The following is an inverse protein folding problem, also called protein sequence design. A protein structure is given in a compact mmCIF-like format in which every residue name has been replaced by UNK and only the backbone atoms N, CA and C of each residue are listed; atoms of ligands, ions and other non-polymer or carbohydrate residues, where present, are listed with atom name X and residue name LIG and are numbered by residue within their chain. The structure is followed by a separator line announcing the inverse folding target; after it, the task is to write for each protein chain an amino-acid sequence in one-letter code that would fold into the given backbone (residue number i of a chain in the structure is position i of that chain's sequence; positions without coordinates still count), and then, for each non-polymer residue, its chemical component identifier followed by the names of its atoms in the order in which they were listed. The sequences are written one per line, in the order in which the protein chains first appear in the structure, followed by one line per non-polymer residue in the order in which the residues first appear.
data_IF_304576564791
#
_entry.id   IF_304576564791
#
_cell.length_a   1.000
_cell.length_b   1.000
_cell.length_c   1.000
_cell.angle_alpha   90.00
_cell.angle_beta   90.00
_cell.angle_gamma   90.00
#
_symmetry.space_group_name_H-M   'P 1'
#
loop_
_entity.id
_entity.type
_entity.pdbx_description
1 polymer ?
#
# COMPACT_ATOMS: atom_id res chain seq x y z
N UNK A 1 1.24 -43.05 39.65
CA UNK A 1 0.47 -42.65 38.06
C UNK A 1 0.48 -40.63 38.10
N UNK A 2 1.38 -40.46 37.96
CA UNK A 2 1.32 -38.96 38.05
C UNK A 2 0.62 -38.05 36.94
N UNK A 3 -0.46 -36.97 37.79
CA UNK A 3 -1.30 -36.60 36.97
C UNK A 3 -0.62 -35.64 35.96
N UNK A 4 -0.62 -35.63 34.06
CA UNK A 4 -0.62 -34.17 33.33
C UNK A 4 -1.12 -33.23 33.74
N UNK A 5 -0.51 -32.77 33.98
CA UNK A 5 -0.66 -31.33 34.32
C UNK A 5 -1.13 -30.88 32.49
N UNK A 6 -2.39 -30.47 32.36
CA UNK A 6 -2.74 -29.36 31.24
C UNK A 6 -1.45 -28.19 31.04
N UNK A 7 -0.81 -28.12 30.25
CA UNK A 7 0.16 -27.26 30.02
C UNK A 7 -0.33 -25.85 29.14
N UNK A 8 -0.35 -24.99 29.96
CA UNK A 8 -1.34 -23.71 29.47
C UNK A 8 -0.27 -22.87 28.58
N UNK A 9 -0.41 -23.57 27.47
CA UNK A 9 0.59 -23.31 26.38
C UNK A 9 0.24 -22.65 25.15
N UNK A 10 -1.06 -22.20 25.04
CA UNK A 10 -2.02 -21.67 24.64
C UNK A 10 -3.23 -21.12 24.94
N UNK A 11 -3.34 -20.28 25.45
CA UNK A 11 -4.73 -20.23 25.98
C UNK A 11 -6.17 -19.17 24.89
N UNK A 12 -6.46 -19.86 24.39
CA UNK A 12 -7.50 -19.79 23.29
C UNK A 12 -7.75 -18.38 23.26
N UNK A 13 -7.80 -17.79 22.36
CA UNK A 13 -8.72 -16.35 22.85
C UNK A 13 -10.44 -16.82 22.92
N UNK A 14 -11.02 -16.10 23.87
CA UNK A 14 -12.26 -16.02 23.86
C UNK A 14 -12.78 -16.48 25.59
N UNK A 15 -13.78 -16.72 25.80
CA UNK A 15 -14.11 -17.40 27.57
C UNK A 15 -13.97 -18.59 27.24
N UNK A 16 -13.77 -18.92 28.29
CA UNK A 16 -13.39 -20.65 28.37
C UNK A 16 -13.46 -20.98 29.56
N UNK A 17 -14.56 -21.98 30.17
CA UNK A 17 -15.22 -22.44 31.47
C UNK A 17 -15.16 -23.73 31.68
N UNK A 18 -14.36 -24.35 32.73
CA UNK A 18 -14.17 -25.45 32.77
C UNK A 18 -14.76 -26.09 34.23
N UNK A 19 -15.45 -26.95 33.75
CA UNK A 19 -16.19 -27.71 35.29
C UNK A 19 -15.71 -29.42 35.80
N UNK A 20 -15.21 -29.77 36.46
CA UNK A 20 -14.50 -31.12 36.39
C UNK A 20 -14.78 -31.68 38.10
N UNK A 21 -15.03 -32.91 38.11
CA UNK A 21 -14.55 -33.57 39.40
C UNK A 21 -14.16 -34.63 39.53
N UNK A 22 -12.73 -34.34 40.70
CA UNK A 22 -11.40 -35.15 40.50
C UNK A 22 -11.24 -36.03 41.79
N UNK A 23 -12.67 -35.44 42.52
CA UNK A 23 -12.22 -36.54 43.80
C UNK A 23 -13.07 -38.08 44.15
N UNK A 24 -13.50 -38.39 42.93
CA UNK A 24 -14.08 -39.78 43.27
C UNK A 24 -14.07 -40.72 42.37
N UNK A 25 -14.47 -41.78 42.12
CA UNK A 25 -13.86 -43.18 41.73
C UNK A 25 -14.57 -42.74 40.09
N UNK A 26 -15.32 -42.44 39.92
CA UNK A 26 -15.35 -41.33 38.07
C UNK A 26 -15.12 -40.28 38.00
N UNK A 27 -14.18 -40.05 37.52
CA UNK A 27 -13.52 -38.27 37.09
C UNK A 27 -14.15 -38.04 35.53
N UNK A 28 -14.56 -37.05 35.70
CA UNK A 28 -15.22 -36.18 34.34
C UNK A 28 -14.73 -34.53 34.40
N UNK A 29 -14.20 -34.40 33.22
CA UNK A 29 -13.88 -32.49 32.93
C UNK A 29 -15.01 -32.29 32.01
N UNK A 30 -15.34 -31.27 32.04
CA UNK A 30 -16.21 -30.46 30.50
C UNK A 30 -15.42 -28.75 30.40
N UNK A 31 -15.26 -28.65 29.06
CA UNK A 31 -14.69 -27.49 28.98
C UNK A 31 -15.64 -26.80 28.26
N UNK A 32 -16.25 -25.65 28.19
CA UNK A 32 -17.13 -25.16 26.85
C UNK A 32 -16.04 -23.67 26.98
N UNK A 33 -16.10 -23.60 25.49
CA UNK A 33 -15.66 -22.44 24.54
C UNK A 33 -16.22 -21.63 23.90
N UNK A 34 -15.89 -20.37 23.70
CA UNK A 34 -16.43 -19.51 23.14
C UNK A 34 -16.44 -18.70 22.88
N UNK A 35 -16.23 -17.72 21.15
CA UNK A 35 -15.24 -16.73 20.85
C UNK A 35 -15.65 -16.49 19.62
N UNK A 36 -16.20 -14.78 19.86
CA UNK A 36 -16.75 -14.29 18.37
C UNK A 36 -15.40 -13.43 17.99
N UNK A 37 -14.95 -13.20 16.89
CA UNK A 37 -13.93 -12.51 16.44
C UNK A 37 -14.63 -11.58 14.86
N UNK A 38 -14.58 -10.58 15.43
CA UNK A 38 -14.71 -9.73 14.08
C UNK A 38 -13.52 -9.13 13.97
N UNK A 39 -13.11 -9.13 12.43
CA UNK A 39 -11.28 -8.45 12.29
C UNK A 39 -12.14 -7.09 11.08
N UNK A 40 -12.10 -5.92 11.02
CA UNK A 40 -11.63 -5.11 9.33
C UNK A 40 -10.64 -4.62 9.00
N UNK A 41 -10.01 -4.74 7.89
CA UNK A 41 -9.11 -3.87 6.60
C UNK A 41 -9.63 -3.24 5.84
N UNK A 42 -8.94 -2.19 5.68
CA UNK A 42 -8.91 -1.56 4.74
C UNK A 42 -7.75 -1.05 4.17
N UNK A 43 -7.11 -1.19 3.06
CA UNK A 43 -6.20 -0.65 2.10
C UNK A 43 -6.99 -0.44 1.05
N UNK A 44 -6.13 1.16 0.80
CA UNK A 44 -5.75 2.30 -0.33
C UNK A 44 -4.85 2.52 -0.65
N UNK A 45 -4.35 2.40 -1.98
CA UNK A 45 -3.25 2.19 -2.63
C UNK A 45 -3.39 3.04 -3.57
N UNK A 46 -2.56 4.25 -3.78
CA UNK A 46 -2.84 4.95 -5.25
C UNK A 46 -1.88 5.27 -5.73
N UNK A 47 -0.76 4.17 -6.11
CA UNK A 47 0.15 4.97 -6.80
C UNK A 47 -0.02 5.62 -8.26
N UNK A 48 1.06 7.04 -8.37
CA UNK A 48 0.71 7.89 -9.37
C UNK A 48 1.94 8.02 -10.12
N UNK A 49 2.08 7.79 -11.63
CA UNK A 49 3.10 7.59 -12.56
C UNK A 49 2.81 8.97 -13.55
N UNK A 50 4.02 9.28 -13.90
CA UNK A 50 3.76 10.52 -15.35
C UNK A 50 5.09 9.99 -15.90
N UNK A 51 4.38 10.26 -17.55
CA UNK A 51 5.20 9.41 -18.63
C UNK A 51 4.90 10.11 -19.60
N UNK A 52 5.48 10.52 -20.79
CA UNK A 52 5.57 10.62 -22.47
C UNK A 52 4.61 9.95 -22.62
N UNK A 53 3.96 10.79 -24.06
CA UNK A 53 2.69 9.95 -24.82
C UNK A 53 3.76 8.78 -25.52
N UNK A 54 3.10 7.29 -25.85
CA UNK A 54 3.82 6.60 -26.64
C UNK A 54 5.13 5.95 -25.82
N UNK A 55 5.06 6.27 -24.84
CA UNK A 55 6.48 5.92 -23.69
C UNK A 55 5.95 4.93 -22.54
N UNK A 56 6.41 3.48 -22.25
CA UNK A 56 6.21 2.96 -21.48
C UNK A 56 7.14 2.85 -19.77
N UNK A 57 6.35 3.20 -19.31
CA UNK A 57 6.61 3.49 -17.95
C UNK A 57 6.57 2.54 -16.80
N UNK A 58 7.49 2.33 -16.00
CA UNK A 58 7.11 1.54 -14.73
C UNK A 58 7.56 1.82 -13.25
N UNK A 59 6.49 1.57 -12.49
CA UNK A 59 7.10 2.09 -11.11
C UNK A 59 7.05 0.55 -10.20
N UNK A 60 8.03 0.50 -9.36
CA UNK A 60 7.80 -0.66 -8.67
C UNK A 60 8.14 -0.08 -7.16
N UNK A 61 7.04 -1.04 -6.67
CA UNK A 61 7.42 -0.65 -4.96
C UNK A 61 7.44 -1.69 -4.13
N UNK A 62 8.27 -2.19 -3.29
CA UNK A 62 7.70 -3.44 -2.69
C UNK A 62 9.15 -3.37 -1.97
N UNK A 63 9.62 -4.64 -1.51
CA UNK A 63 11.14 -4.92 -1.12
C UNK A 63 11.38 -6.74 -1.60
N UNK A 64 12.45 -6.78 -1.83
CA UNK A 64 13.22 -7.57 -2.48
C UNK A 64 12.95 -9.14 -1.37
N UNK A 65 12.34 -10.30 -1.33
CA UNK A 65 12.62 -11.27 -0.58
C UNK A 65 13.34 -12.16 -0.87
N UNK A 66 13.47 -13.38 -0.07
CA UNK A 66 14.14 -14.28 -0.07
C UNK A 66 13.52 -15.13 -0.05
N UNK A 67 13.18 -16.42 -1.03
CA UNK A 67 12.87 -17.58 -1.81
C UNK A 67 13.02 -18.68 -1.59
N UNK A 68 13.07 -19.85 -1.04
CA UNK A 68 13.94 -20.89 -0.94
C UNK A 68 13.63 -21.59 -2.18
N UNK A 69 14.44 -21.84 -3.57
CA UNK A 69 13.99 -22.57 -4.50
C UNK A 69 14.30 -24.15 -4.46
N UNK A 70 15.22 -24.55 -3.42
CA UNK A 70 15.82 -25.90 -3.47
C UNK A 70 16.67 -26.34 -1.97
N UNK A 71 16.56 -27.33 -1.76
CA UNK A 71 17.27 -27.59 -0.61
C UNK A 71 17.87 -29.05 -0.66
N UNK A 72 19.40 -29.04 -0.65
CA UNK A 72 20.01 -30.50 -0.83
C UNK A 72 20.79 -30.63 0.71
N UNK A 73 20.51 -32.03 1.37
CA UNK A 73 20.79 -32.52 2.31
C UNK A 73 22.18 -33.38 1.61
N UNK A 74 23.51 -33.29 2.18
CA UNK A 74 24.56 -34.38 1.77
C UNK A 74 24.56 -35.55 3.20
N UNK A 75 23.96 -36.70 2.59
CA UNK A 75 23.26 -37.54 3.83
C UNK A 75 25.12 -38.27 3.88
N UNK A 76 26.02 -37.62 4.57
CA UNK A 76 27.14 -38.17 5.19
C UNK A 76 27.58 -37.46 6.76
N UNK A 77 27.58 -38.36 7.33
CA UNK A 77 28.43 -38.43 8.13
C UNK A 77 27.36 -37.46 9.49
N UNK A 78 25.84 -37.39 9.83
CA UNK A 78 25.84 -36.79 11.15
C UNK A 78 25.33 -35.47 10.55
N UNK A 79 26.08 -34.56 9.54
CA UNK A 79 25.66 -33.23 9.45
C UNK A 79 24.22 -32.86 8.58
N UNK A 80 23.28 -32.76 9.23
CA UNK A 80 22.03 -32.38 8.95
C UNK A 80 22.05 -31.14 8.61
N UNK A 81 22.83 -30.34 7.39
CA UNK A 81 22.83 -28.99 7.45
C UNK A 81 22.64 -28.66 5.84
N UNK A 82 21.45 -28.77 5.41
CA UNK A 82 20.68 -28.51 3.99
C UNK A 82 21.13 -27.45 3.35
N UNK A 83 21.94 -27.17 2.32
CA UNK A 83 22.47 -26.30 1.27
C UNK A 83 20.82 -26.10 1.08
N UNK A 84 20.89 -24.30 0.54
CA UNK A 84 19.28 -23.74 0.04
C UNK A 84 19.73 -23.00 -0.88
N UNK A 85 19.06 -23.15 -1.96
CA UNK A 85 19.35 -22.42 -3.36
C UNK A 85 18.08 -21.13 -2.82
N UNK A 86 18.60 -19.62 -2.98
CA UNK A 86 17.94 -18.76 -2.70
C UNK A 86 17.77 -17.86 -3.74
N UNK A 87 16.44 -17.86 -4.38
CA UNK A 87 16.27 -16.53 -4.94
C UNK A 87 15.85 -15.41 -4.71
N UNK A 88 16.21 -14.11 -4.99
CA UNK A 88 15.84 -13.18 -4.74
C UNK A 88 13.96 -12.59 -5.87
N UNK A 89 13.00 -11.92 -5.11
CA UNK A 89 11.68 -11.30 -5.77
C UNK A 89 11.75 -10.33 -5.36
N UNK A 90 11.18 -9.42 -5.77
CA UNK A 90 10.80 -8.45 -5.65
C UNK A 90 8.79 -8.54 -5.36
N UNK A 91 8.96 -8.41 -3.99
CA UNK A 91 7.31 -8.46 -3.38
C UNK A 91 6.23 -7.04 -3.00
N UNK A 92 5.37 -6.42 -3.84
CA UNK A 92 5.22 -5.36 -3.59
C UNK A 92 4.15 -5.12 -4.81
N UNK A 93 4.18 -3.48 -5.77
CA UNK A 93 3.26 -2.87 -6.21
C UNK A 93 3.90 -2.73 -7.51
N UNK A 94 3.63 -3.59 -8.38
CA UNK A 94 4.45 -3.19 -9.52
C UNK A 94 3.21 -2.83 -10.94
N UNK A 95 2.92 -1.38 -11.15
CA UNK A 95 2.46 -1.02 -12.20
C UNK A 95 3.48 -0.24 -13.80
N UNK A 96 3.44 -0.71 -14.60
CA UNK A 96 3.27 -0.86 -15.94
C UNK A 96 2.61 0.26 -16.74
N UNK A 97 2.60 0.99 -17.44
CA UNK A 97 1.70 1.90 -18.39
C UNK A 97 2.67 1.74 -19.54
N UNK A 98 1.65 2.08 -20.71
CA UNK A 98 2.27 2.98 -21.86
C UNK A 98 0.84 3.19 -22.62
N UNK A 99 0.44 5.08 -22.12
CA UNK A 99 -0.51 5.60 -23.09
C UNK A 99 -0.33 5.74 -24.23
N UNK A 100 -1.34 6.15 -25.00
CA UNK A 100 -1.23 6.61 -26.32
C UNK A 100 -2.68 7.78 -26.56
N UNK A 101 -2.39 8.62 -26.79
CA UNK A 101 -3.08 10.10 -26.91
C UNK A 101 -4.08 9.74 -28.07
N UNK A 102 -4.79 9.78 -28.15
CA UNK A 102 -6.14 9.66 -29.45
C UNK A 102 -6.75 11.04 -29.85
N UNK A 103 -7.03 11.61 -30.87
CA UNK A 103 -7.75 12.71 -31.12
C UNK A 103 -9.17 12.86 -30.49
N UNK A 104 -9.23 13.60 -29.87
CA UNK A 104 -10.74 14.07 -28.69
C UNK A 104 -10.39 13.50 -27.47
N UNK A 105 -8.87 14.10 -27.48
CA UNK A 105 -8.29 13.91 -25.80
C UNK A 105 -8.96 12.36 -24.96
N UNK A 106 -9.06 11.49 -25.67
CA UNK A 106 -9.27 10.04 -25.15
C UNK A 106 -7.49 9.44 -25.25
N UNK A 107 -7.44 8.77 -24.13
CA UNK A 107 -6.08 8.22 -24.04
C UNK A 107 -6.69 6.76 -24.18
N UNK A 108 -5.78 6.36 -24.62
CA UNK A 108 -5.30 4.71 -25.07
C UNK A 108 -4.48 4.24 -23.79
N UNK A 109 -4.73 3.30 -22.75
CA UNK A 109 -3.65 2.43 -21.77
C UNK A 109 -3.82 1.48 -21.88
N UNK A 110 -2.32 0.77 -21.93
CA UNK A 110 -1.95 -1.01 -22.03
C UNK A 110 -1.44 -0.50 -20.62
N UNK A 111 -2.20 -1.34 -19.70
CA UNK A 111 -1.87 -1.18 -18.22
C UNK A 111 -1.65 -2.43 -17.24
N UNK A 112 -0.64 -2.94 -17.45
CA UNK A 112 0.01 -4.21 -16.46
C UNK A 112 0.26 -3.91 -15.04
N UNK A 113 -0.96 -3.88 -13.70
CA UNK A 113 -0.92 -3.93 -12.98
C UNK A 113 -0.33 -5.04 -12.02
N UNK A 114 0.29 -5.14 -11.28
CA UNK A 114 0.38 -5.87 -9.73
C UNK A 114 0.96 -6.17 -8.55
N UNK A 115 0.19 -6.08 -7.94
CA UNK A 115 0.19 -6.35 -6.43
C UNK A 115 0.22 -7.52 -5.56
N UNK A 116 1.29 -7.66 -5.12
CA UNK A 116 2.10 -8.69 -4.19
C UNK A 116 2.35 -8.64 -2.71
N UNK A 117 1.69 -9.27 -1.82
CA UNK A 117 1.28 -8.65 -0.85
C UNK A 117 1.88 -10.12 0.52
N UNK A 118 2.67 -10.11 0.91
CA UNK A 118 3.48 -11.16 2.10
C UNK A 118 2.15 -11.56 3.49
N UNK A 119 1.83 -12.63 3.40
CA UNK A 119 0.94 -13.13 4.08
C UNK A 119 1.71 -14.46 5.19
N UNK A 120 3.05 -14.76 5.08
CA UNK A 120 3.07 -15.60 6.28
C UNK A 120 4.81 -16.09 6.01
N UNK A 121 5.82 -16.02 6.68
CA UNK A 121 7.28 -15.88 6.77
C UNK A 121 7.57 -17.78 7.48
N UNK A 122 7.82 -18.45 6.16
CA UNK A 122 8.01 -19.88 6.91
C UNK A 122 9.43 -19.89 6.60
N UNK A 123 10.14 -20.91 7.22
CA UNK A 123 11.45 -21.61 7.11
C UNK A 123 12.01 -21.86 5.71
N UNK A 124 10.42 -22.16 4.64
CA UNK A 124 10.79 -22.70 3.01
C UNK A 124 10.53 -21.33 2.48
N UNK A 125 10.47 -20.21 3.07
CA UNK A 125 10.25 -18.78 2.20
C UNK A 125 8.63 -18.39 2.39
N UNK A 126 8.59 -17.05 1.54
CA UNK A 126 7.04 -16.24 2.36
C UNK A 126 6.24 -17.11 1.43
N UNK A 127 5.10 -16.96 1.96
CA UNK A 127 3.82 -17.31 1.61
C UNK A 127 3.02 -15.72 0.64
N UNK A 128 3.09 -15.66 -0.66
CA UNK A 128 2.81 -14.60 -0.97
C UNK A 128 0.88 -14.80 -1.26
N UNK A 129 -0.18 -13.37 -1.75
CA UNK A 129 -1.08 -12.84 -2.31
C UNK A 129 -0.49 -12.24 -3.59
N UNK A 130 -0.50 -12.42 -4.64
CA UNK A 130 -0.62 -11.88 -5.68
C UNK A 130 -2.23 -11.67 -6.48
N UNK A 131 -2.15 -10.34 -7.08
CA UNK A 131 -3.35 -9.56 -7.57
C UNK A 131 -3.26 -9.13 -8.36
N UNK A 132 -3.31 -9.60 -10.15
CA UNK A 132 -2.57 -8.92 -11.21
C UNK A 132 -3.87 -8.97 -11.97
N UNK A 133 -3.84 -7.47 -13.40
CA UNK A 133 -4.69 -7.07 -13.67
C UNK A 133 -3.43 -6.73 -15.03
N UNK A 134 -4.40 -7.42 -16.08
CA UNK A 134 -3.67 -7.15 -17.90
C UNK A 134 -4.60 -6.59 -18.18
N UNK A 135 -5.12 -5.15 -18.88
CA UNK A 135 -5.68 -4.49 -19.96
C UNK A 135 -5.17 -3.45 -20.62
N UNK A 136 -6.20 -3.03 -22.13
CA UNK A 136 -5.87 -2.35 -22.66
C UNK A 136 -7.13 -1.71 -22.64
N UNK A 137 -7.38 0.11 -22.23
CA UNK A 137 -8.71 0.45 -21.93
C UNK A 137 -8.54 1.57 -22.77
N UNK A 138 -9.85 2.12 -23.18
CA UNK A 138 -10.01 3.64 -23.79
C UNK A 138 -10.87 4.25 -22.52
N UNK A 139 -9.99 5.92 -22.32
CA UNK A 139 -10.50 6.45 -21.41
C UNK A 139 -10.57 8.04 -21.57
N UNK A 140 -11.51 8.96 -21.27
CA UNK A 140 -11.20 9.94 -21.66
C UNK A 140 -10.48 10.84 -20.77
N UNK A 141 -9.82 12.01 -20.90
CA UNK A 141 -9.32 13.06 -19.95
C UNK A 141 -9.44 13.40 -18.51
N UNK A 142 -9.13 13.23 -17.72
CA UNK A 142 -9.83 13.51 -16.36
C UNK A 142 -10.48 12.82 -15.81
N UNK A 143 -11.12 11.77 -16.62
CA UNK A 143 -12.66 11.00 -16.25
C UNK A 143 -12.02 9.65 -15.41
N UNK A 144 -12.53 9.21 -14.17
CA UNK A 144 -11.96 7.74 -13.09
C UNK A 144 -12.71 6.52 -14.28
N UNK A 145 -12.36 5.57 -14.73
CA UNK A 145 -13.00 4.46 -14.84
C UNK A 145 -12.08 3.69 -13.93
N UNK A 146 -13.34 2.69 -13.94
CA UNK A 146 -13.15 1.33 -13.23
C UNK A 146 -12.41 0.14 -13.89
N UNK A 147 -11.29 -0.43 -13.88
CA UNK A 147 -10.57 -1.60 -14.48
C UNK A 147 -11.40 -2.82 -14.16
N UNK A 148 -11.84 -2.98 -13.11
CA UNK A 148 -12.00 -4.26 -12.46
C UNK A 148 -12.48 -4.11 -11.12
N UNK A 149 -13.09 -5.12 -10.36
CA UNK A 149 -13.04 -5.71 -9.34
C UNK A 149 -13.21 -6.92 -8.89
N UNK A 150 -13.21 -7.64 -7.53
CA UNK A 150 -13.38 -9.28 -7.08
C UNK A 150 -13.89 -8.74 -5.85
N UNK A 151 -15.63 -9.45 -6.00
CA UNK A 151 -16.24 -9.27 -4.64
C UNK A 151 -16.59 -10.75 -4.73
N UNK A 152 -15.66 -11.30 -3.15
CA UNK A 152 -15.81 -12.78 -2.56
C UNK A 152 -16.31 -12.72 -1.00
N UNK A 153 -17.15 -13.81 -1.18
CA UNK A 153 -17.75 -13.75 0.46
C UNK A 153 -17.66 -15.60 0.35
N UNK A 154 -17.41 -15.84 1.37
CA UNK A 154 -16.84 -17.45 1.47
C UNK A 154 -17.43 -17.48 2.99
N UNK A 155 -18.37 -18.88 3.29
CA UNK A 155 -18.73 -18.77 4.47
C UNK A 155 -18.59 -21.10 4.49
N UNK A 156 -17.52 -20.51 5.79
CA UNK A 156 -17.03 -22.18 5.84
C UNK A 156 -17.69 -22.46 7.27
N UNK A 157 -18.51 -23.47 7.14
CA UNK A 157 -19.27 -24.15 9.08
C UNK A 157 -18.75 -25.20 9.28
N UNK A 158 -17.85 -25.35 9.73
CA UNK A 158 -17.78 -27.26 10.25
C UNK A 158 -18.62 -27.06 11.66
N UNK A 159 -19.42 -28.15 11.82
CA UNK A 159 -19.72 -28.83 13.00
C UNK A 159 -19.75 -29.96 12.64
N UNK A 160 -18.82 -30.48 14.45
CA UNK A 160 -18.22 -31.47 14.63
C UNK A 160 -19.76 -31.79 16.28
N UNK A 161 -20.10 -33.16 16.19
CA UNK A 161 -21.03 -33.57 16.51
C UNK A 161 -21.12 -35.22 17.76
N UNK A 162 -21.45 -35.50 18.32
CA UNK A 162 -21.73 -36.53 19.04
C UNK A 162 -22.97 -37.40 18.45
N UNK A 163 -22.89 -38.53 17.56
CA UNK A 163 -24.27 -39.28 17.42
C UNK A 163 -25.10 -39.40 17.71
N UNK A 164 -26.78 -38.87 17.53
CA UNK A 164 -27.47 -39.15 18.56
C UNK A 164 -27.88 -38.00 19.43
N UNK A 165 -26.59 -37.89 20.48
CA UNK A 165 -27.22 -36.88 21.59
C UNK A 165 -26.99 -35.28 20.96
N UNK A 166 -25.97 -35.16 19.97
CA UNK A 166 -25.88 -33.91 19.60
C UNK A 166 -27.22 -32.97 18.86
N UNK A 167 -28.09 -33.88 18.53
CA UNK A 167 -29.39 -33.40 17.12
C UNK A 167 -30.58 -33.73 18.39
N UNK A 168 -30.36 -33.72 19.73
CA UNK A 168 -31.47 -33.30 20.49
C UNK A 168 -31.66 -31.90 20.90
N UNK A 169 -33.05 -31.97 20.38
CA UNK A 169 -33.36 -29.81 20.78
C UNK A 169 -33.09 -29.84 22.22
N UNK A 170 -32.60 -28.26 21.88
CA UNK A 170 -32.11 -28.04 23.43
C UNK A 170 -30.64 -28.34 24.05
N UNK A 171 -30.75 -29.74 24.31
CA UNK A 171 -29.26 -30.42 25.12
C UNK A 171 -28.42 -30.54 23.79
N UNK A 172 -28.57 -30.31 22.70
CA UNK A 172 -27.42 -30.87 21.46
C UNK A 172 -26.19 -29.52 21.32
N UNK A 173 -26.45 -28.29 21.71
CA UNK A 173 -25.40 -27.51 22.05
C UNK A 173 -24.21 -28.01 23.06
N UNK A 174 -24.48 -29.06 23.93
CA UNK A 174 -23.19 -29.14 25.14
C UNK A 174 -22.81 -30.44 24.03
N UNK A 175 -23.19 -31.35 23.11
CA UNK A 175 -22.36 -32.99 22.57
C UNK A 175 -22.03 -31.79 21.30
N UNK A 176 -22.19 -30.72 21.35
CA UNK A 176 -21.29 -30.41 19.38
C UNK A 176 -20.54 -29.23 19.79
N UNK A 177 -19.74 -29.15 18.40
CA UNK A 177 -18.92 -27.82 18.12
C UNK A 177 -19.04 -27.61 17.11
N UNK A 178 -19.55 -26.30 17.46
CA UNK A 178 -19.66 -24.80 15.92
C UNK A 178 -18.50 -24.63 15.92
N UNK A 179 -17.90 -24.22 14.72
CA UNK A 179 -17.29 -23.16 14.47
C UNK A 179 -17.23 -22.71 12.60
N UNK A 180 -17.96 -21.25 12.40
CA UNK A 180 -19.02 -20.29 11.42
C UNK A 180 -17.65 -19.63 11.06
N UNK A 181 -17.03 -19.46 10.35
CA UNK A 181 -15.85 -18.09 9.64
C UNK A 181 -16.83 -17.90 8.57
N UNK A 182 -16.89 -16.35 8.34
CA UNK A 182 -17.43 -15.52 7.48
C UNK A 182 -15.99 -14.55 6.53
N UNK A 183 -15.94 -14.56 5.51
CA UNK A 183 -14.91 -14.09 5.23
C UNK A 183 -15.23 -13.52 3.94
N UNK A 184 -15.49 -11.56 4.01
CA UNK A 184 -15.38 -11.11 2.62
C UNK A 184 -14.94 -10.39 2.19
N UNK A 185 -14.47 -10.30 1.00
CA UNK A 185 -13.08 -9.10 0.18
C UNK A 185 -13.72 -8.70 -0.98
N UNK A 186 -13.37 -7.14 -0.92
CA UNK A 186 -13.98 -6.48 -1.76
C UNK A 186 -12.38 -5.94 -2.63
N UNK A 187 -12.93 -6.14 -3.82
CA UNK A 187 -10.98 -5.65 -4.38
C UNK A 187 -12.07 -4.53 -5.62
N UNK A 188 -11.45 -3.28 -5.79
CA UNK A 188 -11.93 -2.42 -6.74
C UNK A 188 -10.49 -1.68 -7.39
N UNK A 189 -10.36 -1.87 -8.54
CA UNK A 189 -9.26 -1.34 -9.13
C UNK A 189 -9.83 -0.29 -10.09
N UNK A 190 -9.57 1.26 -10.07
CA UNK A 190 -9.72 2.46 -10.68
C UNK A 190 -8.55 2.80 -11.38
N UNK A 191 -8.33 4.25 -12.47
CA UNK A 191 -7.71 4.93 -13.00
C UNK A 191 -8.04 5.82 -13.37
N UNK A 192 -7.44 6.65 -13.37
CA UNK A 192 -7.75 8.53 -13.48
C UNK A 192 -6.44 8.91 -14.68
N UNK A 193 -6.60 8.89 -15.95
CA UNK A 193 -5.54 9.83 -16.55
C UNK A 193 -5.58 10.92 -16.53
N UNK A 194 -4.30 11.60 -16.94
CA UNK A 194 -4.80 13.15 -17.21
C UNK A 194 -3.44 13.89 -18.07
N UNK A 195 -4.23 14.46 -19.26
CA UNK A 195 -3.16 14.76 -20.19
C UNK A 195 -2.56 16.37 -19.94
N UNK A 196 -1.10 16.14 -19.71
CA UNK A 196 -0.29 17.40 -19.21
C UNK A 196 0.13 17.80 -20.67
N UNK A 197 -0.72 18.92 -21.08
CA UNK A 197 -0.41 19.31 -22.53
C UNK A 197 0.86 20.52 -22.13
N UNK A 198 0.61 21.18 -20.88
CA UNK A 198 1.13 23.05 -21.00
C UNK A 198 1.97 22.44 -19.85
N UNK A 199 3.16 23.69 -19.72
CA UNK A 199 4.12 23.43 -18.65
C UNK A 199 3.27 24.11 -17.38
N UNK A 200 2.42 24.89 -17.60
CA UNK A 200 1.52 25.72 -16.97
C UNK A 200 0.37 24.34 -16.09
N UNK A 201 0.37 23.58 -16.46
CA UNK A 201 -0.61 22.49 -15.87
C UNK A 201 0.13 21.18 -15.45
N UNK A 202 1.14 21.05 -15.87
CA UNK A 202 2.12 20.39 -15.14
C UNK A 202 2.61 20.65 -13.75
N UNK A 203 3.03 22.37 -14.47
CA UNK A 203 3.21 22.84 -12.73
C UNK A 203 2.04 22.99 -11.77
N UNK A 204 0.87 22.82 -12.06
CA UNK A 204 -0.25 23.00 -11.09
C UNK A 204 0.07 21.61 -10.22
N UNK A 205 -0.31 20.65 -11.17
CA UNK A 205 -0.40 18.99 -10.73
C UNK A 205 0.60 18.95 -9.69
N UNK A 206 1.79 19.51 -10.12
CA UNK A 206 3.15 19.01 -8.76
C UNK A 206 3.08 20.17 -7.75
N UNK A 207 2.43 21.45 -7.57
CA UNK A 207 2.10 22.03 -6.29
C UNK A 207 1.28 21.76 -5.52
N UNK A 208 0.50 21.00 -6.15
CA UNK A 208 -0.59 20.39 -5.82
C UNK A 208 -0.35 18.65 -4.68
N UNK A 209 0.70 18.13 -5.72
CA UNK A 209 1.24 16.65 -4.81
C UNK A 209 1.96 17.92 -3.90
N UNK A 210 2.86 18.56 -3.89
CA UNK A 210 4.23 19.01 -3.13
C UNK A 210 3.51 19.57 -1.85
N UNK A 211 2.60 20.29 -2.13
CA UNK A 211 1.98 21.25 -0.66
C UNK A 211 1.14 20.24 0.06
N UNK A 212 0.31 18.94 -0.45
CA UNK A 212 0.07 18.03 -0.05
C UNK A 212 1.01 17.13 0.84
N UNK A 213 1.60 16.83 0.30
CA UNK A 213 2.63 15.98 1.51
C UNK A 213 3.29 17.35 2.34
N UNK A 214 3.75 17.97 1.80
CA UNK A 214 3.94 19.09 2.65
C UNK A 214 3.40 19.45 4.13
N UNK A 215 1.60 19.13 4.15
CA UNK A 215 1.03 19.44 5.05
C UNK A 215 0.36 18.19 6.18
N UNK A 216 0.75 17.23 4.99
CA UNK A 216 0.84 15.88 6.01
C UNK A 216 1.91 15.79 7.04
N UNK A 217 3.17 16.23 6.63
CA UNK A 217 4.39 16.30 7.81
C UNK A 217 4.13 17.32 8.15
N UNK A 218 3.95 18.60 8.21
CA UNK A 218 3.11 19.30 9.09
C UNK A 218 2.57 19.28 10.14
N UNK A 219 1.59 18.65 10.01
CA UNK A 219 0.49 17.80 10.29
C UNK A 219 1.02 16.59 11.59
N UNK A 220 2.11 15.66 10.65
CA UNK A 220 2.67 14.78 11.88
C UNK A 220 3.66 15.73 13.07
N UNK A 221 4.02 16.69 12.31
CA UNK A 221 5.00 17.58 13.35
C UNK A 221 4.39 17.95 13.90
N UNK A 222 3.08 18.19 13.88
CA UNK A 222 2.31 19.06 15.78
C UNK A 222 2.32 17.55 16.36
N UNK A 223 1.54 16.48 15.71
CA UNK A 223 1.04 15.52 16.85
C UNK A 223 2.31 14.66 17.61
N UNK A 224 3.67 15.85 17.41
CA UNK A 224 4.83 14.89 17.59
C UNK A 224 4.78 13.57 17.81
N UNK A 225 6.39 13.41 17.99
CA UNK A 225 6.82 11.85 18.27
C UNK A 225 6.41 11.60 20.23
N UNK A 226 5.46 10.60 20.46
CA UNK A 226 5.12 10.48 21.82
C UNK A 226 6.56 10.37 22.83
N UNK A 227 7.69 9.49 22.62
CA UNK A 227 8.32 9.47 23.11
C UNK A 227 9.81 10.42 22.91
N UNK A 228 9.74 11.37 21.99
CA UNK A 228 10.84 12.07 21.04
C UNK A 228 10.22 13.22 21.35
N UNK A 229 10.36 14.15 21.74
CA UNK A 229 9.61 15.20 21.91
C UNK A 229 10.04 16.60 21.24
N UNK A 230 11.56 16.22 21.85
CA UNK A 230 12.80 17.14 20.80
C UNK A 230 13.51 17.00 19.30
N UNK A 231 12.43 15.90 19.17
CA UNK A 231 13.57 15.30 17.46
C UNK A 231 12.40 15.92 16.55
N UNK A 232 12.62 16.96 15.65
CA UNK A 232 11.97 17.31 14.79
C UNK A 232 11.96 16.58 13.65
N UNK A 233 10.76 16.32 13.08
CA UNK A 233 10.32 15.85 11.94
C UNK A 233 11.17 16.29 10.85
N UNK A 234 11.40 16.06 9.75
CA UNK A 234 12.20 16.59 8.13
C UNK A 234 10.69 16.97 7.80
N UNK A 235 10.52 18.30 6.85
CA UNK A 235 9.16 18.71 6.54
C UNK A 235 9.86 19.26 5.16
N UNK A 236 9.15 19.14 4.17
CA UNK A 236 9.22 20.00 2.49
C UNK A 236 9.58 21.37 3.12
N UNK A 237 10.40 22.24 2.00
CA UNK A 237 10.67 23.28 2.24
C UNK A 237 9.79 24.25 1.36
N UNK A 238 8.96 25.41 1.65
CA UNK A 238 8.08 26.19 1.37
C UNK A 238 8.04 26.06 -0.52
N UNK A 239 6.64 26.03 -0.69
CA UNK A 239 6.98 25.65 -2.48
C UNK A 239 7.06 27.20 -2.97
N UNK A 240 7.05 28.10 -2.39
CA UNK A 240 7.30 29.57 -2.62
C UNK A 240 9.13 29.55 -2.65
N UNK A 241 9.98 29.21 -1.80
CA UNK A 241 11.10 28.83 -1.73
C UNK A 241 11.95 28.11 -2.57
N UNK A 242 11.01 27.03 -2.98
CA UNK A 242 11.61 25.76 -4.41
C UNK A 242 11.65 26.68 -5.54
N UNK A 243 10.56 27.60 -5.48
CA UNK A 243 10.38 28.56 -6.85
C UNK A 243 11.39 29.38 -6.85
N UNK A 244 12.19 29.85 -5.97
CA UNK A 244 12.82 31.03 -6.23
C UNK A 244 14.24 30.34 -6.15
N UNK A 245 14.12 29.11 -5.91
CA UNK A 245 15.49 28.15 -6.16
C UNK A 245 15.65 27.15 -7.74
N UNK A 246 14.82 27.56 -8.32
CA UNK A 246 14.19 27.03 -10.08
C UNK A 246 14.56 25.36 -9.87
N UNK A 247 13.89 25.07 -8.57
CA UNK A 247 13.88 23.26 -8.50
C UNK A 247 13.01 22.81 -8.77
N UNK A 248 11.66 23.66 -8.92
CA UNK A 248 10.61 23.26 -9.37
C UNK A 248 10.68 23.58 -11.38
N UNK A 249 10.01 23.05 -11.74
CA UNK A 249 9.74 24.01 -13.53
C UNK A 249 9.01 25.20 -13.20
N UNK A 250 10.23 26.75 -13.19
CA UNK A 250 9.86 28.00 -12.87
C UNK A 250 9.35 28.63 -14.49
N UNK A 251 8.19 28.51 -14.90
CA UNK A 251 7.59 28.81 -15.92
C UNK A 251 7.05 30.07 -16.13
N UNK A 252 7.27 30.96 -15.23
CA UNK A 252 7.67 32.39 -15.03
C UNK A 252 8.52 32.80 -16.48
N UNK A 253 7.79 33.96 -17.48
CA UNK A 253 8.35 34.59 -18.50
C UNK A 253 10.14 35.16 -17.78
N UNK A 254 11.09 34.89 -17.89
CA UNK A 254 12.40 35.78 -17.31
C UNK A 254 12.38 36.72 -17.50
N UNK A 255 11.90 37.72 -16.77
CA UNK A 255 11.40 39.37 -16.70
C UNK A 255 13.10 39.98 -17.05
N UNK A 256 12.89 40.06 -18.55
CA UNK A 256 14.09 40.95 -18.84
C UNK A 256 13.78 41.70 -18.27
N UNK A 257 14.93 42.56 -17.43
CA UNK A 257 15.77 43.65 -16.86
C UNK A 257 16.41 44.45 -17.55
N UNK A 258 15.36 45.06 -18.61
CA UNK A 258 16.46 45.97 -19.57
C UNK A 258 16.82 46.86 -18.70
N UNK A 259 18.20 47.00 -19.15
CA UNK A 259 19.04 47.92 -17.87
C UNK A 259 17.95 49.27 -17.94
N UNK A 260 18.13 50.07 -17.14
CA UNK A 260 17.41 51.56 -17.20
C UNK A 260 17.78 52.44 -18.22
N UNK A 261 17.60 53.43 -18.59
CA UNK A 261 17.40 53.92 -19.71
C UNK A 261 18.69 54.74 -20.07
N UNK A 262 20.10 55.00 -20.16
CA UNK A 262 21.01 55.92 -19.64
C UNK A 262 20.56 57.35 -19.85
N UNK A 263 21.07 57.88 -18.09
CA UNK A 263 20.03 59.42 -17.71
C UNK A 263 20.27 60.39 -18.95
N UNK A 264 19.13 60.63 -19.33
CA UNK A 264 19.20 61.81 -20.26
C UNK A 264 19.69 63.05 -20.90
N UNK A 265 21.23 63.21 -20.81
CA UNK A 265 22.23 64.08 -21.26
C UNK A 265 21.27 65.42 -21.16
N UNK A 266 21.89 66.35 -20.78
CA UNK A 266 20.81 67.40 -20.74
C UNK A 266 21.41 68.32 -21.78
N UNK A 267 20.22 68.21 -23.12
CA UNK A 267 21.25 68.88 -24.62
C UNK A 267 21.60 70.31 -24.24
N UNK A 268 22.80 70.45 -24.80
CA UNK A 268 23.80 71.49 -24.39
C UNK A 268 22.97 72.78 -25.31
N UNK A 269 22.79 73.91 -24.82
CA UNK A 269 22.25 75.14 -25.72
C UNK A 269 23.12 75.17 -26.32
N UNK A 270 22.78 75.19 -28.14
CA UNK A 270 23.55 75.56 -29.01
C UNK A 270 23.44 77.05 -29.25
N UNK A 271 24.73 77.64 -28.35
CA UNK A 271 24.89 78.69 -29.07
C UNK A 271 25.82 79.00 -29.79
N UNK A 272 25.12 78.81 -31.46
CA UNK A 272 25.62 79.42 -32.22
C UNK A 272 25.51 80.86 -32.67
N UNK A 273 27.08 81.01 -32.34
CA UNK A 273 27.66 82.41 -32.58
C UNK A 273 28.77 82.25 -33.48
N UNK A 274 28.17 82.50 -34.47
CA UNK A 274 28.49 83.25 -36.08
C UNK A 274 29.70 84.26 -35.60
N UNK A 275 30.78 84.51 -35.78
CA UNK A 275 31.41 85.54 -37.11
C UNK A 275 32.80 85.77 -37.00
N UNK A 276 33.27 85.52 -38.03
CA UNK A 276 34.72 86.55 -38.91
C UNK A 276 36.04 85.94 -38.44
#
# INVERSE_FOLDING_TARGET
MPGEAISAGNVAPGLTLGVGDFGGRNRFAAIISALAQDGNTNVLSTPTLVTMDNEEAEIVVGENRAFVTGSFTTSADGANNPFQTIERRDVGLTLRIKPQINEGNAVQLEISQDVEDVIADTPQGPTTTKRSIKTNVLVEDGQILVLGGLMDDSLNENVQKVPGLGDVPILGNLFRYRRTVKEKRNLMIFLHPVILRDSIASTVYTNDKYSYIREQQLSARQRGVALLPEVETPVLAPPEEVRQNKTLLDTRPEVRIEPPPPPVQPVAPDYGFNNK
#
